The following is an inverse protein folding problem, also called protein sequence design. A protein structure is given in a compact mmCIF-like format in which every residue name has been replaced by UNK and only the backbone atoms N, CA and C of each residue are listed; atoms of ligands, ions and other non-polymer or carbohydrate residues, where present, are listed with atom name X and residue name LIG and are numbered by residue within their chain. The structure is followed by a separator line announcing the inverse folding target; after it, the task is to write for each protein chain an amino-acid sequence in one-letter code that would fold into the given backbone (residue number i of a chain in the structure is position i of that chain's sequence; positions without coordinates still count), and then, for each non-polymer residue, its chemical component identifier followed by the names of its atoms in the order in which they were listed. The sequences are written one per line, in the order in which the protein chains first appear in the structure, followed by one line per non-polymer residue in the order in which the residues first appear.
data_IF_828939976110
#
_entry.id   IF_828939976110
#
_cell.length_a   1.000
_cell.length_b   1.000
_cell.length_c   1.000
_cell.angle_alpha   90.00
_cell.angle_beta   90.00
_cell.angle_gamma   90.00
#
_symmetry.space_group_name_H-M   'P 1'
#
loop_
_entity.id
_entity.type
_entity.pdbx_description
1 polymer ?
#
# COMPACT_ATOMS: atom_id res chain seq x y z
N UNK A 1 -23.69 13.10 -13.39
CA UNK A 1 -24.05 11.79 -12.79
C UNK A 1 -23.34 10.86 -12.56
N UNK A 2 -22.11 10.57 -13.17
CA UNK A 2 -21.00 9.66 -12.41
C UNK A 2 -20.52 9.71 -11.59
N UNK A 3 -19.91 11.31 -11.17
CA UNK A 3 -19.60 11.77 -9.66
C UNK A 3 -20.61 11.18 -8.57
N UNK A 4 -21.89 11.71 -8.45
CA UNK A 4 -22.68 11.21 -7.70
C UNK A 4 -23.06 9.65 -7.60
N UNK A 5 -22.79 8.16 -8.39
CA UNK A 5 -22.65 7.00 -8.61
C UNK A 5 -21.82 6.82 -7.99
N UNK A 6 -20.09 7.61 -8.04
CA UNK A 6 -19.24 7.00 -7.34
C UNK A 6 -19.35 7.70 -5.90
N UNK A 7 -19.83 8.49 -5.64
CA UNK A 7 -20.48 9.08 -4.13
C UNK A 7 -21.10 8.26 -3.19
N UNK A 8 -22.11 7.81 -3.57
CA UNK A 8 -23.33 6.85 -3.64
C UNK A 8 -22.42 5.67 -3.50
N UNK A 9 -21.63 5.24 -4.49
CA UNK A 9 -20.73 3.37 -4.01
C UNK A 9 -19.63 4.09 -2.79
N UNK A 10 -19.32 5.12 -2.81
CA UNK A 10 -18.43 5.20 -0.96
C UNK A 10 -19.01 5.31 -0.11
N UNK A 11 -19.86 5.94 0.00
CA UNK A 11 -20.84 5.83 1.04
C UNK A 11 -21.47 4.69 1.55
N UNK A 12 -22.00 3.78 0.95
CA UNK A 12 -22.53 2.67 0.82
C UNK A 12 -21.26 1.57 1.09
N UNK A 13 -19.96 1.79 0.93
CA UNK A 13 -18.93 0.68 1.04
C UNK A 13 -17.78 1.04 2.43
N UNK A 14 -18.31 2.40 3.04
CA UNK A 14 -18.00 3.24 3.99
C UNK A 14 -18.76 2.39 5.32
N UNK A 15 -19.94 2.56 4.94
CA UNK A 15 -21.56 1.74 5.52
C UNK A 15 -21.01 0.36 6.09
N UNK A 16 -20.89 -0.91 4.85
CA UNK A 16 -20.91 -2.20 5.19
C UNK A 16 -19.45 -2.25 5.94
N UNK A 17 -18.45 -1.04 5.51
CA UNK A 17 -16.85 -1.49 6.40
C UNK A 17 -17.06 -1.19 7.73
N UNK A 18 -17.89 -0.48 8.07
CA UNK A 18 -18.07 0.24 9.50
C UNK A 18 -18.90 -1.32 9.90
N UNK A 19 -19.84 -1.89 9.81
CA UNK A 19 -20.63 -3.15 9.69
C UNK A 19 -19.67 -4.16 9.68
N UNK A 20 -18.69 -4.28 9.37
CA UNK A 20 -18.00 -5.33 9.24
C UNK A 20 -16.49 -5.32 10.25
N UNK A 21 -16.37 -4.10 10.82
CA UNK A 21 -15.60 -3.79 12.14
C UNK A 21 -15.79 -4.56 13.11
N UNK A 22 -17.14 -4.62 13.30
CA UNK A 22 -17.76 -4.24 14.94
C UNK A 22 -17.94 -6.17 15.07
N UNK A 23 -18.31 -7.19 14.08
CA UNK A 23 -18.33 -8.32 13.94
C UNK A 23 -16.60 -8.78 14.73
N UNK A 24 -15.93 -8.12 13.69
CA UNK A 24 -14.24 -8.46 13.80
C UNK A 24 -13.76 -8.17 15.57
N UNK A 25 -14.28 -6.93 15.55
CA UNK A 25 -13.74 -6.82 17.28
C UNK A 25 -14.36 -7.88 17.49
N UNK A 26 -15.33 -8.06 17.89
CA UNK A 26 -15.81 -8.87 19.01
C UNK A 26 -15.37 -10.58 18.65
N UNK A 27 -15.30 -11.17 17.08
CA UNK A 27 -14.27 -12.02 17.24
C UNK A 27 -13.04 -11.87 17.78
N UNK A 28 -12.01 -10.97 17.67
CA UNK A 28 -11.23 -10.81 18.18
C UNK A 28 -10.71 -11.00 20.07
N UNK A 29 -12.24 -10.64 20.29
CA UNK A 29 -12.17 -10.14 21.83
C UNK A 29 -12.38 -11.44 21.99
N UNK A 30 -13.56 -12.84 21.84
CA UNK A 30 -13.88 -13.64 21.87
C UNK A 30 -12.75 -14.73 21.93
N UNK A 31 -11.35 -14.68 20.72
CA UNK A 31 -10.65 -15.36 20.40
C UNK A 31 -9.62 -15.00 21.71
N UNK A 32 -9.06 -14.13 22.17
CA UNK A 32 -8.61 -13.95 23.14
C UNK A 32 -8.95 -14.35 24.20
N UNK A 33 -10.32 -14.39 24.70
CA UNK A 33 -10.94 -14.72 25.99
C UNK A 33 -11.08 -16.31 25.92
N UNK A 34 -11.11 -16.85 25.25
CA UNK A 34 -11.48 -18.46 25.08
C UNK A 34 -11.14 -19.40 24.33
N UNK A 35 -9.59 -18.81 23.58
CA UNK A 35 -9.33 -19.86 22.99
C UNK A 35 -7.92 -20.09 24.03
N UNK A 36 -7.92 -21.24 24.38
CA UNK A 36 -6.83 -21.70 25.72
C UNK A 36 -5.32 -22.08 24.72
N UNK A 37 -5.59 -23.03 23.61
CA UNK A 37 -4.52 -22.96 23.18
C UNK A 37 -3.57 -21.69 22.54
N UNK A 38 -2.21 -21.28 22.75
CA UNK A 38 -1.76 -20.23 22.43
C UNK A 38 -1.56 -20.29 21.04
N UNK A 39 -1.44 -21.29 20.12
CA UNK A 39 -1.03 -21.49 18.76
C UNK A 39 -2.16 -21.18 18.09
N UNK A 40 -3.16 -21.65 18.35
CA UNK A 40 -4.76 -21.55 17.28
C UNK A 40 -5.23 -19.96 17.82
N UNK A 41 -5.07 -19.72 19.02
CA UNK A 41 -5.10 -17.96 19.53
C UNK A 41 -4.50 -17.04 18.74
N UNK A 42 -3.17 -17.16 18.25
CA UNK A 42 -2.49 -16.63 17.85
C UNK A 42 -2.26 -16.69 15.78
N UNK A 43 -2.78 -18.02 15.63
CA UNK A 43 -3.21 -17.71 13.96
C UNK A 43 -4.84 -17.34 13.68
N UNK A 44 -5.70 -17.53 14.61
CA UNK A 44 -7.25 -17.00 14.63
C UNK A 44 -6.72 -15.02 14.82
N UNK A 45 -6.06 -14.92 15.72
CA UNK A 45 -5.52 -13.18 15.51
C UNK A 45 -5.17 -12.33 14.30
N UNK A 46 -4.00 -13.66 13.80
CA UNK A 46 -3.66 -13.20 12.62
C UNK A 46 -4.74 -13.23 11.25
N UNK A 47 -5.35 -14.19 10.95
CA UNK A 47 -6.36 -14.16 10.45
C UNK A 47 -7.37 -13.14 10.48
N UNK A 48 -8.02 -12.33 11.84
CA UNK A 48 -8.81 -11.63 11.88
C UNK A 48 -8.04 -10.67 11.55
N UNK A 49 -6.52 -9.96 11.76
CA UNK A 49 -5.74 -8.93 11.57
C UNK A 49 -5.67 -8.93 10.04
N UNK A 50 -5.71 -10.17 9.16
CA UNK A 50 -5.68 -9.85 7.82
C UNK A 50 -7.07 -9.68 6.86
N UNK A 51 -8.55 -10.27 7.76
CA UNK A 51 -9.45 -9.92 7.10
C UNK A 51 -9.46 -8.45 7.32
N UNK A 52 -9.29 -7.84 8.42
CA UNK A 52 -9.46 -5.87 8.89
C UNK A 52 -8.38 -5.50 7.76
N UNK A 53 -7.33 -5.55 7.33
CA UNK A 53 -6.70 -5.02 6.47
C UNK A 53 -6.69 -5.38 5.15
N UNK A 54 -8.00 -6.28 4.54
CA UNK A 54 -8.35 -6.62 3.65
C UNK A 54 -9.67 -5.43 3.05
N UNK A 55 -10.49 -5.58 4.60
CA UNK A 55 -11.46 -4.00 4.35
C UNK A 55 -11.07 -3.26 4.21
N UNK A 56 -10.29 -2.76 5.16
CA UNK A 56 -9.33 -1.39 4.50
C UNK A 56 -8.75 -1.03 3.63
N UNK A 57 -8.07 -2.12 2.57
CA UNK A 57 -8.15 -1.99 0.81
C UNK A 57 -9.24 -1.63 0.35
N UNK A 58 -10.11 -2.53 0.92
CA UNK A 58 -11.36 -2.59 -0.33
C UNK A 58 -11.96 -0.66 0.20
N UNK A 59 -11.92 -0.11 1.32
CA UNK A 59 -12.34 1.16 1.57
C UNK A 59 -11.55 2.28 1.14
N UNK A 60 -10.43 2.22 1.05
CA UNK A 60 -9.56 2.94 -0.01
C UNK A 60 -9.73 3.07 -1.28
N UNK A 61 -10.08 1.81 -2.37
CA UNK A 61 -10.42 1.38 -3.06
C UNK A 61 -11.50 2.54 -3.90
N UNK A 62 -12.37 2.22 -3.00
CA UNK A 62 -13.89 3.15 -2.93
C UNK A 62 -14.37 4.56 -2.62
N UNK A 63 -12.93 4.99 -1.83
CA UNK A 63 -13.12 6.33 -1.52
C UNK A 63 -13.09 7.27 -2.81
N UNK A 64 -13.77 8.04 -2.94
CA UNK A 64 -13.76 9.25 -3.91
C UNK A 64 -13.26 9.81 -3.72
N UNK A 65 -11.60 10.19 -4.40
CA UNK A 65 -11.05 11.41 -4.19
C UNK A 65 -11.44 12.53 -4.78
N UNK A 66 -12.03 13.29 -4.24
CA UNK A 66 -11.75 14.65 -4.29
C UNK A 66 -10.23 14.75 -3.82
N UNK A 67 -9.34 15.18 -5.36
CA UNK A 67 -7.80 15.21 -4.81
C UNK A 67 -7.90 16.41 -4.36
N UNK A 68 -7.17 17.08 -2.88
CA UNK A 68 -6.70 18.58 -2.38
C UNK A 68 -5.26 18.19 -2.78
N UNK A 69 -5.38 18.94 -4.54
CA UNK A 69 -4.11 19.22 -5.10
C UNK A 69 -3.56 20.62 -4.33
N UNK A 70 -2.17 20.29 -3.70
CA UNK A 70 -1.43 21.25 -3.21
C UNK A 70 -0.08 21.28 -3.64
N UNK A 71 0.79 22.21 -3.36
CA UNK A 71 2.46 22.26 -3.31
C UNK A 71 3.00 21.71 -2.23
N UNK A 72 3.30 20.44 -2.90
CA UNK A 72 4.27 19.00 -2.14
C UNK A 72 5.37 19.10 -2.19
N UNK A 73 6.24 19.36 -1.65
CA UNK A 73 7.68 18.89 -1.49
C UNK A 73 7.88 16.85 -1.34
N UNK A 74 8.49 16.91 -2.45
CA UNK A 74 8.13 15.34 -3.28
C UNK A 74 9.42 14.78 -2.06
N UNK A 75 10.51 15.45 -1.50
CA UNK A 75 11.55 14.75 -1.49
C UNK A 75 11.15 14.35 0.50
N UNK A 76 10.07 15.23 0.78
CA UNK A 76 9.66 14.95 2.19
C UNK A 76 8.47 14.24 2.43
N UNK A 77 8.00 13.79 1.51
CA UNK A 77 6.56 12.88 1.14
C UNK A 77 7.60 11.91 1.47
N UNK A 78 8.79 10.89 0.24
CA UNK A 78 9.46 10.20 -0.41
C UNK A 78 10.08 9.67 1.27
N UNK A 79 10.74 10.66 1.90
CA UNK A 79 11.28 10.40 3.21
C UNK A 79 10.39 10.17 4.22
N UNK A 80 8.83 10.68 4.81
CA UNK A 80 8.48 10.17 5.68
C UNK A 80 7.61 8.71 5.09
N UNK A 81 7.47 8.42 4.01
CA UNK A 81 7.56 6.84 3.17
C UNK A 81 8.47 5.81 3.77
N UNK A 82 9.40 6.51 3.58
CA UNK A 82 10.69 5.40 3.77
C UNK A 82 10.90 5.39 4.89
N UNK A 83 10.66 6.47 5.96
CA UNK A 83 10.77 6.31 7.08
C UNK A 83 10.94 5.02 8.04
N UNK A 84 9.21 4.77 7.76
CA UNK A 84 9.20 2.79 8.69
C UNK A 84 10.46 1.93 8.16
N UNK A 85 11.20 1.90 7.37
CA UNK A 85 11.99 0.71 6.97
C UNK A 85 13.09 0.83 7.08
N UNK A 86 13.76 2.35 7.69
CA UNK A 86 15.22 2.65 7.87
C UNK A 86 15.75 1.75 8.93
N UNK A 87 15.30 0.75 9.89
CA UNK A 87 15.56 -0.08 10.68
C UNK A 87 15.08 -1.60 10.53
N UNK A 88 14.72 -1.66 9.01
CA UNK A 88 13.95 -3.32 8.81
C UNK A 88 15.56 -3.90 7.81
N UNK A 89 16.02 -4.81 8.27
CA UNK A 89 16.91 -6.07 7.65
C UNK A 89 16.72 -6.22 6.27
N UNK A 90 15.56 -6.37 5.63
CA UNK A 90 15.01 -6.99 4.75
C UNK A 90 14.39 -6.14 3.52
N UNK A 91 15.05 -4.93 3.49
CA UNK A 91 15.17 -3.66 2.48
C UNK A 91 15.84 -2.53 2.60
N UNK A 92 16.40 -2.07 1.58
CA UNK A 92 17.20 -1.39 1.23
C UNK A 92 16.73 0.02 0.57
N UNK A 93 16.58 1.16 1.01
CA UNK A 93 16.00 2.45 -0.34
C UNK A 93 17.06 3.31 -0.73
N UNK A 94 17.09 3.35 -1.48
CA UNK A 94 17.73 4.67 -1.93
C UNK A 94 17.49 5.72 -2.84
N UNK A 95 17.47 7.36 -2.15
CA UNK A 95 16.96 8.06 -2.67
C UNK A 95 17.94 8.90 -3.52
N UNK A 96 17.26 9.75 -4.90
CA UNK A 96 17.53 10.21 -5.94
C UNK A 96 16.70 11.43 -6.25
N UNK A 97 16.88 12.54 -4.93
CA UNK A 97 15.68 13.21 -5.48
C UNK A 97 16.29 14.71 -5.19
N UNK A 98 16.11 15.70 -5.89
CA UNK A 98 16.47 17.35 -5.74
C UNK A 98 14.90 17.24 -4.32
N UNK A 99 15.79 18.35 -3.44
CA UNK A 99 15.47 18.82 -2.02
C UNK A 99 14.50 19.86 -2.61
N UNK A 100 14.45 20.88 -3.70
CA UNK A 100 13.75 21.82 -3.82
C UNK A 100 12.66 21.21 -5.22
N UNK A 101 12.71 19.74 -5.35
CA UNK A 101 11.83 19.62 -6.20
C UNK A 101 10.02 19.31 -5.39
N UNK A 102 9.26 20.16 -6.35
CA UNK A 102 7.93 20.47 -5.80
C UNK A 102 6.79 20.00 -6.50
N UNK A 103 5.73 19.61 -6.04
CA UNK A 103 4.75 18.76 -6.75
C UNK A 103 3.27 19.11 -6.96
N UNK A 104 2.40 19.83 -7.85
CA UNK A 104 1.12 19.46 -7.14
C UNK A 104 0.56 18.15 -7.41
N UNK A 105 0.34 18.21 -6.22
CA UNK A 105 -0.15 16.49 -5.42
C UNK A 105 -0.85 16.56 -4.24
N UNK A 106 -2.22 15.95 -4.58
CA UNK A 106 -2.31 15.10 -2.86
C UNK A 106 -1.83 14.36 -1.73
N UNK A 107 -1.01 15.31 -0.69
CA UNK A 107 -0.24 14.62 -0.18
C UNK A 107 -0.40 13.57 0.65
N UNK A 108 -1.44 12.85 1.07
CA UNK A 108 -1.93 11.89 1.25
C UNK A 108 -1.79 10.99 0.46
N UNK A 109 -2.57 10.88 -0.69
CA UNK A 109 -2.66 10.16 -1.76
C UNK A 109 -1.27 9.75 -2.38
N UNK A 110 -0.64 10.97 -2.32
CA UNK A 110 0.91 10.50 -3.10
C UNK A 110 1.36 9.59 -2.39
N UNK A 111 1.59 9.96 -1.02
CA UNK A 111 2.43 8.83 0.28
C UNK A 111 1.65 7.79 0.33
N UNK A 112 0.07 7.56 0.07
CA UNK A 112 -0.16 6.36 0.02
C UNK A 112 0.33 5.46 -1.44
N UNK A 113 0.35 6.21 -2.55
CA UNK A 113 1.19 5.34 -3.63
C UNK A 113 2.46 5.13 -3.23
N UNK A 114 3.36 5.50 -3.01
CA UNK A 114 4.40 5.71 -2.53
C UNK A 114 4.55 4.44 -1.55
N UNK A 115 3.89 4.74 -0.35
CA UNK A 115 4.15 3.29 0.58
C UNK A 115 3.73 1.53 -0.26
N UNK A 116 2.37 1.87 -0.57
CA UNK A 116 2.14 0.55 -1.33
C UNK A 116 3.23 0.05 -2.54
N UNK A 117 3.98 0.90 -3.06
CA UNK A 117 5.16 0.65 -3.71
C UNK A 117 6.21 0.33 -3.14
N UNK A 118 6.59 1.13 -2.05
CA UNK A 118 7.56 -0.05 -0.99
C UNK A 118 7.20 -1.23 -0.34
N UNK A 119 5.86 -1.47 0.14
CA UNK A 119 5.49 -2.68 0.49
C UNK A 119 5.73 -3.64 -0.09
N UNK A 120 5.26 -3.43 -1.68
CA UNK A 120 5.30 -4.53 -3.15
C UNK A 120 6.98 -4.70 -3.05
N UNK A 121 7.41 -3.44 -3.33
CA UNK A 121 8.81 -4.40 -3.02
C UNK A 121 9.87 -4.83 -2.16
N UNK A 122 9.36 -4.17 -0.92
CA UNK A 122 9.81 -5.15 0.33
C UNK A 122 9.24 -6.86 0.04
N UNK A 123 7.79 -6.43 -0.18
CA UNK A 123 7.42 -8.13 -0.26
C UNK A 123 7.67 -9.30 -1.42
N UNK A 124 8.27 -7.98 -2.62
CA UNK A 124 8.35 -9.30 -3.64
C UNK A 124 9.23 -8.89 -4.77
N UNK A 125 10.19 -7.72 -4.21
CA UNK A 125 11.30 -7.54 -5.39
C UNK A 125 12.47 -8.04 -4.39
N UNK A 126 12.83 -8.90 -3.39
CA UNK A 126 13.69 -9.62 -3.07
C UNK A 126 14.37 -9.85 -3.61
N UNK A 127 16.00 -9.35 -4.16
CA UNK A 127 17.15 -10.53 -4.37
C UNK A 127 17.10 -11.82 -3.98
N UNK A 128 17.31 -13.13 -5.05
CA UNK A 128 17.12 -14.22 -4.54
C UNK A 128 18.67 -14.82 -4.09
N UNK A 129 19.31 -13.75 -4.08
CA UNK A 129 20.94 -13.86 -3.60
C UNK A 129 20.84 -13.46 -2.29
N UNK A 130 20.18 -12.49 -2.04
CA UNK A 130 20.50 -12.03 -0.16
C UNK A 130 19.54 -11.53 0.42
N UNK A 131 18.26 -11.80 -0.20
CA UNK A 131 17.02 -12.13 0.41
C UNK A 131 16.49 -10.98 0.54
N UNK A 132 17.31 -9.63 0.23
CA UNK A 132 16.92 -8.29 0.68
C UNK A 132 16.60 -7.54 -0.57
N UNK A 133 15.05 -6.92 -0.37
CA UNK A 133 14.54 -6.03 -1.61
C UNK A 133 15.34 -4.40 -1.29
N UNK A 134 16.26 -4.47 -2.54
CA UNK A 134 16.95 -2.91 -2.92
C UNK A 134 15.76 -1.87 -3.53
N UNK A 135 15.29 -1.04 -3.18
CA UNK A 135 14.25 -0.11 -3.96
C UNK A 135 15.06 0.96 -4.24
N UNK A 136 14.88 1.52 -5.50
CA UNK A 136 15.78 3.41 -5.83
C UNK A 136 14.42 3.20 -6.13
N UNK A 137 14.40 4.93 -5.29
CA UNK A 137 13.40 5.72 -6.09
C UNK A 137 14.51 7.15 -6.40
N UNK A 138 14.21 7.35 -7.68
CA UNK A 138 14.44 8.49 -8.36
C UNK A 138 13.54 9.32 -9.00
N UNK A 139 13.61 10.83 -8.89
CA UNK A 139 12.67 11.98 -9.53
C UNK A 139 13.51 13.27 -10.53
N UNK A 140 13.02 13.18 -11.28
CA UNK A 140 13.27 14.50 -12.46
C UNK A 140 12.25 15.00 -13.24
N UNK A 141 12.25 16.42 -13.40
CA UNK A 141 11.53 17.55 -13.65
C UNK A 141 11.59 17.29 -15.23
N UNK A 142 10.68 17.21 -15.97
CA UNK A 142 10.66 17.22 -17.70
C UNK A 142 9.24 17.51 -17.76
N UNK A 143 9.99 19.04 -17.85
CA UNK A 143 9.10 20.29 -18.69
C UNK A 143 8.11 20.80 -17.34
N UNK A 144 6.76 20.60 -17.88
CA UNK A 144 6.06 20.59 -16.58
C UNK A 144 5.56 19.91 -15.89
N UNK A 145 5.86 18.24 -16.24
CA UNK A 145 5.91 17.11 -15.04
C UNK A 145 7.08 16.62 -14.70
N UNK A 146 6.89 15.89 -13.37
CA UNK A 146 8.05 15.73 -12.45
C UNK A 146 7.89 13.76 -12.82
N UNK A 147 8.69 13.08 -13.38
CA UNK A 147 8.95 11.93 -13.48
C UNK A 147 9.55 11.50 -12.35
N UNK A 148 8.46 10.19 -11.72
CA UNK A 148 8.81 9.95 -10.71
C UNK A 148 9.26 8.31 -10.72
N UNK A 149 10.37 7.42 -10.37
CA UNK A 149 10.88 6.21 -10.57
C UNK A 149 10.95 5.73 -9.70
N UNK A 150 10.16 4.51 -9.25
CA UNK A 150 10.42 3.60 -8.20
C UNK A 150 10.70 2.31 -9.26
N UNK A 151 11.87 1.41 -8.60
CA UNK A 151 12.78 0.40 -9.04
C UNK A 151 13.15 -0.12 -7.99
N UNK A 152 12.51 -1.67 -7.87
CA UNK A 152 13.14 -2.78 -7.45
C UNK A 152 14.00 -3.37 -8.05
N UNK A 153 14.95 -4.67 -7.50
CA UNK A 153 15.93 -5.70 -7.92
C UNK A 153 15.23 -6.92 -8.19
N UNK A 154 13.93 -7.40 -8.13
CA UNK A 154 13.68 -8.31 -7.64
C UNK A 154 13.44 -9.46 -9.30
N UNK A 155 13.05 -10.46 -9.05
CA UNK A 155 13.02 -11.46 -10.16
C UNK A 155 12.13 -10.48 -11.22
N UNK A 156 11.14 -9.69 -10.97
CA UNK A 156 10.72 -9.11 -11.89
C UNK A 156 9.02 -9.74 -12.05
N UNK A 157 8.02 -9.41 -13.35
CA UNK A 157 6.76 -10.11 -13.69
C UNK A 157 6.89 -10.87 -15.12
N UNK A 158 6.41 -11.68 -15.23
CA UNK A 158 6.19 -11.83 -16.88
C UNK A 158 5.39 -11.32 -17.34
N UNK A 159 5.46 -10.94 -18.98
CA UNK A 159 5.01 -9.90 -19.69
C UNK A 159 3.03 -9.97 -19.58
N UNK A 160 3.11 -11.64 -19.37
CA UNK A 160 1.22 -12.29 -19.16
C UNK A 160 0.95 -11.50 -18.22
N UNK A 161 1.78 -11.70 -16.97
CA UNK A 161 1.48 -11.40 -15.38
C UNK A 161 1.37 -9.43 -15.49
N UNK A 162 2.14 -8.78 -16.43
CA UNK A 162 2.13 -7.27 -16.38
C UNK A 162 1.17 -6.57 -16.52
N UNK A 163 0.23 -7.32 -17.97
CA UNK A 163 -0.97 -7.43 -18.35
C UNK A 163 -1.92 -6.95 -17.27
N UNK A 164 -2.15 -7.99 -16.67
CA UNK A 164 -3.12 -8.40 -15.39
C UNK A 164 -2.79 -7.53 -14.06
N UNK A 165 -1.70 -6.82 -13.46
CA UNK A 165 -1.37 -6.53 -12.87
C UNK A 165 -2.39 -5.43 -11.94
N UNK A 166 -2.37 -4.37 -13.00
CA UNK A 166 -3.65 -3.32 -12.91
C UNK A 166 -5.09 -3.72 -12.69
N UNK A 167 -5.21 -5.26 -12.65
CA UNK A 167 -7.00 -5.32 -12.74
C UNK A 167 -7.03 -5.32 -11.48
N UNK A 168 -8.41 -5.25 -10.51
CA UNK A 168 -8.32 -5.58 -9.20
C UNK A 168 -8.71 -7.12 -8.91
N UNK A 169 -8.18 -7.17 -7.94
CA UNK A 169 -7.81 -8.05 -7.05
C UNK A 169 -7.27 -9.53 -7.65
N UNK A 170 -6.30 -8.94 -8.82
CA UNK A 170 -5.21 -9.69 -9.34
C UNK A 170 -4.17 -9.81 -8.40
N UNK A 171 -3.69 -11.27 -8.41
CA UNK A 171 -2.38 -11.53 -7.48
C UNK A 171 -2.23 -12.33 -8.62
N UNK A 172 -0.08 -12.04 -8.82
CA UNK A 172 0.72 -12.95 -9.79
C UNK A 172 0.68 -14.67 -8.86
N UNK A 173 1.12 -15.54 -9.26
CA UNK A 173 1.14 -17.05 -8.63
C UNK A 173 2.29 -17.12 -7.48
N UNK A 174 3.19 -16.04 -7.58
CA UNK A 174 3.99 -16.39 -6.66
C UNK A 174 3.03 -15.78 -4.99
N UNK A 175 2.43 -15.14 -4.83
CA UNK A 175 1.48 -14.78 -3.73
C UNK A 175 0.36 -16.07 -2.78
N UNK A 176 1.23 -17.30 -3.34
CA UNK A 176 0.91 -18.35 -2.74
C UNK A 176 1.27 -18.85 -1.80
#
# INVERSE_FOLDING_TARGET
QLAKIEQDRAVMLAGISHDLRTPLARLRLETEMSVADEDARNHMAADIAQLDAIIDKFLEYARPGLASLTVVSLADVVEACAYPFRNADDIVIRTDIHHQLRVMADEVELARILSNLLENARRYGKSPQTGVALVEIAARQRDDWILIKVRDHGTGVSPEALEKLTKPFFRGDAAR
#
